data_IF_294427088064
#
_entry.id   IF_294427088064
#
_cell.length_a   1.000
_cell.length_b   1.000
_cell.length_c   1.000
_cell.angle_alpha   90.00
_cell.angle_beta   90.00
_cell.angle_gamma   90.00
#
_symmetry.space_group_name_H-M   'P 1'
#
loop_
_entity.id
_entity.type
_entity.pdbx_description
1 polymer ?
#
# COMPACT_ATOMS: atom_id res chain seq x y z
N UNK A 1 -5.18 -11.27 12.03
CA UNK A 1 -5.14 -10.51 10.03
C UNK A 1 -5.49 -8.98 10.47
N UNK A 2 -4.57 -8.29 10.01
CA UNK A 2 -4.73 -6.74 9.68
C UNK A 2 -4.92 -6.32 8.57
N UNK A 3 -6.34 -6.23 8.08
CA UNK A 3 -7.12 -5.71 6.66
C UNK A 3 -6.97 -4.27 6.61
N UNK A 4 -6.31 -3.84 6.02
CA UNK A 4 -6.61 -2.66 6.03
C UNK A 4 -7.95 -1.67 5.16
N UNK A 5 -8.49 -0.74 5.58
CA UNK A 5 -9.92 -0.26 5.25
C UNK A 5 -9.69 0.62 4.07
N UNK A 6 -9.59 1.10 2.93
CA UNK A 6 -9.26 2.10 2.17
C UNK A 6 -10.68 2.90 1.93
N UNK A 7 -10.91 3.99 1.88
CA UNK A 7 -11.84 5.11 2.00
C UNK A 7 -11.56 5.88 0.39
N UNK A 8 -12.21 5.00 -0.96
CA UNK A 8 -11.85 5.66 -1.86
C UNK A 8 -13.37 6.44 -2.42
N UNK A 9 -12.95 7.97 -3.02
CA UNK A 9 -13.90 8.79 -3.26
C UNK A 9 -13.45 10.07 -4.47
N UNK A 10 -14.90 10.86 -4.81
CA UNK A 10 -14.34 11.73 -5.39
C UNK A 10 -14.00 12.96 -4.66
N UNK A 11 -13.28 14.39 -5.11
CA UNK A 11 -12.99 15.19 -3.91
C UNK A 11 -14.12 15.93 -3.34
N UNK A 12 -14.39 16.42 -2.26
CA UNK A 12 -15.37 16.98 -1.50
C UNK A 12 -16.74 16.14 -1.08
N UNK A 13 -16.62 15.03 -1.32
CA UNK A 13 -17.82 13.54 -1.09
C UNK A 13 -18.05 13.07 0.34
N UNK A 14 -17.13 13.88 1.76
CA UNK A 14 -17.04 13.80 2.17
C UNK A 14 -16.00 12.27 3.22
N UNK A 15 -15.24 11.93 2.78
CA UNK A 15 -14.03 10.96 2.81
C UNK A 15 -13.90 11.49 4.09
N UNK A 16 -13.19 12.54 4.14
CA UNK A 16 -12.55 13.07 5.47
C UNK A 16 -13.44 12.83 6.96
N UNK A 17 -14.69 13.31 6.80
CA UNK A 17 -15.56 12.84 7.45
C UNK A 17 -15.35 11.60 8.11
N UNK A 18 -15.37 10.75 6.91
CA UNK A 18 -16.16 9.35 6.92
C UNK A 18 -14.90 8.45 7.76
N UNK A 19 -13.68 9.03 7.32
CA UNK A 19 -12.54 8.93 7.79
C UNK A 19 -12.44 8.89 9.09
N UNK A 20 -12.79 9.85 9.90
CA UNK A 20 -12.75 10.29 11.38
C UNK A 20 -13.65 9.74 12.34
N UNK A 21 -14.85 9.20 11.40
CA UNK A 21 -16.52 8.57 12.18
C UNK A 21 -15.87 6.81 12.52
N UNK A 22 -15.06 6.19 11.07
CA UNK A 22 -14.61 5.10 11.59
C UNK A 22 -13.56 4.69 12.58
N UNK A 23 -12.57 6.18 12.74
CA UNK A 23 -11.49 6.57 13.44
C UNK A 23 -12.08 5.87 15.18
N UNK A 24 -13.47 6.22 15.35
CA UNK A 24 -14.04 6.15 16.84
C UNK A 24 -14.05 4.52 17.22
N UNK A 25 -13.86 3.69 16.09
CA UNK A 25 -14.07 2.53 16.53
C UNK A 25 -12.56 2.20 17.03
N UNK A 26 -12.65 1.41 18.59
CA UNK A 26 -11.27 1.38 19.26
C UNK A 26 -10.40 0.46 18.64
N UNK A 27 -10.70 -0.36 17.66
CA UNK A 27 -9.81 -1.04 16.64
C UNK A 27 -9.23 -0.92 15.47
N UNK A 28 -9.77 0.64 15.08
CA UNK A 28 -9.69 0.59 13.93
C UNK A 28 -8.49 1.94 13.59
N UNK A 29 -7.67 2.25 13.37
CA UNK A 29 -6.66 3.28 13.55
C UNK A 29 -6.85 4.27 12.03
N UNK A 30 -7.43 5.34 12.34
CA UNK A 30 -7.88 6.60 11.15
C UNK A 30 -6.01 6.67 11.01
N UNK A 31 -5.92 6.83 9.59
CA UNK A 31 -4.94 7.56 9.02
C UNK A 31 -5.08 8.84 8.26
N UNK A 32 -4.32 9.90 8.10
CA UNK A 32 -4.46 11.20 7.63
C UNK A 32 -4.01 10.73 6.00
N UNK A 33 -4.57 11.59 5.05
CA UNK A 33 -4.62 11.88 3.26
C UNK A 33 -3.04 11.10 2.82
N UNK A 34 -2.89 9.72 2.47
CA UNK A 34 -1.49 9.33 2.05
C UNK A 34 -1.25 9.79 0.63
N UNK A 35 -1.07 10.87 0.10
CA UNK A 35 -0.65 11.70 -0.90
C UNK A 35 0.09 10.80 -1.66
N UNK A 36 1.20 10.21 -0.58
CA UNK A 36 2.34 9.52 -1.39
C UNK A 36 1.98 7.42 -2.23
N UNK A 37 1.28 7.49 -1.17
CA UNK A 37 1.01 5.96 -1.66
C UNK A 37 0.82 5.38 -2.93
N UNK A 38 -0.07 6.23 -3.65
CA UNK A 38 -0.82 6.12 -5.26
C UNK A 38 0.48 6.16 -5.91
N UNK A 39 1.46 7.48 -6.12
CA UNK A 39 2.52 7.34 -6.74
C UNK A 39 3.33 6.37 -6.49
N UNK A 40 3.69 6.26 -4.75
CA UNK A 40 4.76 4.82 -4.64
C UNK A 40 4.11 3.39 -5.42
N UNK A 41 2.91 3.39 -5.51
CA UNK A 41 2.47 2.21 -6.08
C UNK A 41 2.84 2.02 -7.40
N UNK A 42 2.65 3.44 -8.40
CA UNK A 42 3.08 3.12 -9.31
C UNK A 42 4.72 2.86 -10.07
N UNK A 43 5.71 3.62 -8.79
CA UNK A 43 6.65 3.59 -9.53
C UNK A 43 7.61 2.21 -8.65
N UNK A 44 6.42 1.57 -7.86
CA UNK A 44 6.62 0.12 -7.39
C UNK A 44 6.52 -0.34 -8.63
N UNK A 45 5.27 -0.47 -9.57
CA UNK A 45 5.23 -1.70 -10.34
C UNK A 45 5.98 -1.01 -11.74
N UNK A 46 6.35 0.04 -11.92
CA UNK A 46 7.58 0.65 -12.87
C UNK A 46 9.13 -0.30 -12.46
N UNK A 47 9.50 -0.09 -11.30
CA UNK A 47 9.94 -1.02 -10.95
C UNK A 47 10.68 -2.23 -11.34
N UNK A 48 9.39 -3.32 -11.00
CA UNK A 48 9.12 -4.55 -11.21
C UNK A 48 9.34 -5.06 -12.76
N UNK A 49 8.88 -3.68 -13.61
CA UNK A 49 8.88 -3.70 -14.75
C UNK A 49 10.20 -3.95 -15.35
N UNK A 50 11.26 -2.80 -15.13
CA UNK A 50 12.57 -3.06 -14.66
C UNK A 50 13.27 -3.76 -14.83
N UNK A 51 12.62 -4.67 -13.60
CA UNK A 51 13.82 -5.92 -12.95
C UNK A 51 13.33 -7.32 -13.89
N UNK A 52 12.26 -6.89 -14.74
CA UNK A 52 11.88 -8.26 -15.35
C UNK A 52 12.14 -8.09 -16.80
N UNK A 53 12.78 -6.85 -17.59
CA UNK A 53 12.43 -6.37 -18.76
C UNK A 53 13.57 -7.58 -19.80
N UNK A 54 14.66 -8.18 -18.90
CA UNK A 54 15.29 -9.48 -19.64
C UNK A 54 14.77 -10.43 -19.81
N UNK A 55 13.45 -11.00 -19.69
CA UNK A 55 13.06 -11.95 -19.42
C UNK A 55 14.06 -12.69 -17.58
N UNK A 56 14.46 -14.02 -18.48
CA UNK A 56 15.19 -15.07 -17.44
C UNK A 56 16.46 -14.13 -17.13
N UNK A 57 17.16 -13.29 -17.78
CA UNK A 57 18.19 -12.28 -17.54
C UNK A 57 17.50 -11.62 -16.16
N UNK A 58 16.67 -11.06 -16.05
CA UNK A 58 16.25 -9.83 -15.15
C UNK A 58 16.00 -10.45 -13.66
N UNK A 59 16.76 -9.70 -13.08
CA UNK A 59 16.47 -10.32 -11.46
C UNK A 59 15.72 -11.02 -10.71
N UNK A 60 14.67 -10.26 -10.94
CA UNK A 60 12.94 -10.56 -10.20
C UNK A 60 12.72 -12.02 -10.80
N UNK A 61 12.63 -11.95 -12.80
CA UNK A 61 12.14 -12.99 -13.39
C UNK A 61 12.89 -14.13 -13.15
N UNK A 62 13.90 -13.77 -12.94
CA UNK A 62 15.42 -15.04 -12.51
C UNK A 62 15.42 -15.82 -11.26
N UNK A 63 14.47 -14.80 -10.62
CA UNK A 63 14.36 -15.55 -9.14
C UNK A 63 12.30 -15.81 -9.24
N UNK A 64 11.97 -15.89 -9.89
CA UNK A 64 10.52 -16.22 -10.05
C UNK A 64 9.53 -15.38 -9.60
N UNK A 65 10.39 -13.72 -8.93
CA UNK A 65 9.52 -13.04 -8.59
C UNK A 65 7.84 -12.34 -9.19
N UNK A 66 7.13 -12.86 -9.05
CA UNK A 66 5.63 -12.58 -9.70
C UNK A 66 5.55 -11.05 -9.49
N UNK A 67 4.83 -10.46 -10.09
CA UNK A 67 4.11 -8.88 -10.00
C UNK A 67 3.16 -8.71 -8.49
N UNK A 68 2.36 -9.78 -8.54
CA UNK A 68 1.75 -9.70 -7.72
C UNK A 68 2.29 -10.01 -6.36
N UNK A 69 3.23 -10.88 -6.20
CA UNK A 69 4.01 -11.00 -5.20
C UNK A 69 4.53 -10.16 -5.07
N UNK A 70 5.24 -9.32 -5.59
CA UNK A 70 5.88 -8.15 -5.59
C UNK A 70 5.62 -6.85 -4.83
N UNK A 71 4.33 -6.49 -5.15
CA UNK A 71 3.67 -5.64 -4.82
C UNK A 71 2.67 -5.89 -3.83
N UNK A 72 2.43 -6.92 -3.07
CA UNK A 72 1.65 -7.35 -2.20
C UNK A 72 2.95 -7.16 -0.71
N UNK A 73 4.03 -7.55 -1.64
CA UNK A 73 4.83 -7.54 -0.15
C UNK A 73 5.67 -5.98 0.48
N UNK A 74 5.82 -4.78 -0.52
CA UNK A 74 5.97 -3.96 -0.24
C UNK A 74 4.27 -3.17 0.33
N UNK A 75 3.18 -3.16 0.26
CA UNK A 75 1.97 -3.06 0.75
C UNK A 75 2.07 -3.57 2.15
N UNK A 76 2.59 -5.08 1.79
CA UNK A 76 2.48 -5.48 3.73
C UNK A 76 3.39 -4.77 4.31
N UNK A 77 4.15 -4.38 3.88
CA UNK A 77 5.76 -4.12 4.94
C UNK A 77 5.29 -2.20 5.14
N UNK A 78 4.65 -1.78 4.02
CA UNK A 78 3.64 0.07 4.36
C UNK A 78 3.25 -0.40 5.56
N UNK A 79 2.26 -1.30 5.33
CA UNK A 79 0.95 -1.74 6.84
C UNK A 79 1.66 -2.21 7.93
N UNK A 80 2.59 -2.57 8.21
CA UNK A 80 3.41 -3.55 9.61
C UNK A 80 4.31 -2.29 9.81
N UNK A 81 4.72 -0.92 8.94
CA UNK A 81 5.25 0.18 9.40
C UNK A 81 4.66 1.10 9.80
N UNK A 82 3.36 1.56 9.53
CA UNK A 82 2.17 2.27 10.10
C UNK A 82 1.78 1.58 11.75
N UNK A 83 1.74 0.38 11.64
CA UNK A 83 1.24 -0.40 12.90
C UNK A 83 1.98 -0.32 14.12
N UNK A 84 3.37 0.03 13.48
CA UNK A 84 4.51 -0.76 14.69
C UNK A 84 4.25 0.94 15.44
N UNK A 85 4.33 2.34 14.42
CA UNK A 85 4.23 3.57 14.77
C UNK A 85 3.36 3.67 16.20
N UNK A 86 1.94 3.04 16.12
CA UNK A 86 1.40 2.79 17.22
C UNK A 86 1.32 2.18 18.40
N UNK A 87 2.40 1.62 18.34
CA UNK A 87 2.52 0.66 19.66
C UNK A 87 3.74 1.20 20.71
N UNK A 88 4.12 2.35 20.30
CA UNK A 88 5.49 3.70 20.74
C UNK A 88 4.34 4.56 21.32
#
# INVERSE_FOLDING_TARGET
>A
MNKPIFIVSSGRSGSTILTWCLGQHPNILPQEESNWLGPFAIDAAIGYQRGTVRGERGQLSANFIEREEFLSRFGQTINQLLLSHRKQ
#
